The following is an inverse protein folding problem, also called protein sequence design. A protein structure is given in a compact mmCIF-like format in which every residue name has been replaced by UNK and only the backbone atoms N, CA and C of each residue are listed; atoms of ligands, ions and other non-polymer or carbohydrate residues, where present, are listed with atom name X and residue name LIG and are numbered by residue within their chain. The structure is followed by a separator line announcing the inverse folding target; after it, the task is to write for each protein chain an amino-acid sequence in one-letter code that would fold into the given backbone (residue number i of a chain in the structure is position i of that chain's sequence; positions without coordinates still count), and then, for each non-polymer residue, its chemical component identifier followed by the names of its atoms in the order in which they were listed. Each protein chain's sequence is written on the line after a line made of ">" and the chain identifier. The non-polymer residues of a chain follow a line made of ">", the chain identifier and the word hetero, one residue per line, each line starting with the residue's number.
data_IF_543166529668
#
_entry.id   IF_543166529668
#
_cell.length_a   1.000
_cell.length_b   1.000
_cell.length_c   1.000
_cell.angle_alpha   90.00
_cell.angle_beta   90.00
_cell.angle_gamma   90.00
#
_symmetry.space_group_name_H-M   'P 1'
#
loop_
_entity.id
_entity.type
_entity.pdbx_description
1 polymer ?
#
# COMPACT_ATOMS: atom_id res chain seq x y z
N UNK A 1 -7.79 25.17 -6.86
CA UNK A 1 -8.10 26.13 -8.36
C UNK A 1 -6.83 26.71 -9.13
N UNK A 2 -5.71 25.98 -8.90
CA UNK A 2 -4.51 26.14 -10.08
C UNK A 2 -4.65 24.87 -10.62
N UNK A 3 -5.73 23.38 -10.60
CA UNK A 3 -5.89 23.19 -11.69
C UNK A 3 -7.00 23.29 -12.77
N UNK A 4 -7.93 23.97 -12.15
CA UNK A 4 -8.73 24.66 -13.22
C UNK A 4 -8.33 24.97 -14.42
N UNK A 5 -7.53 26.55 -13.74
CA UNK A 5 -6.43 27.32 -14.80
C UNK A 5 -6.08 26.43 -15.44
N UNK A 6 -5.57 25.52 -14.83
CA UNK A 6 -4.52 24.72 -15.89
C UNK A 6 -5.64 24.02 -16.92
N UNK A 7 -6.49 23.15 -16.73
CA UNK A 7 -7.46 22.86 -17.95
C UNK A 7 -8.18 23.70 -18.69
N UNK A 8 -8.45 25.05 -18.02
CA UNK A 8 -8.74 25.97 -19.00
C UNK A 8 -7.92 26.75 -19.88
N UNK A 9 -6.72 26.58 -19.42
CA UNK A 9 -5.55 26.73 -20.23
C UNK A 9 -5.16 25.56 -21.57
N UNK A 10 -5.06 24.60 -21.16
CA UNK A 10 -4.91 23.06 -22.00
C UNK A 10 -5.81 23.15 -23.38
N UNK A 11 -7.04 23.92 -22.47
CA UNK A 11 -8.20 24.26 -23.50
C UNK A 11 -7.74 24.93 -25.07
N UNK A 12 -7.29 26.20 -24.29
CA UNK A 12 -6.86 27.10 -25.42
C UNK A 12 -5.15 26.76 -26.07
N UNK A 13 -4.01 25.62 -25.17
CA UNK A 13 -3.05 25.44 -25.57
C UNK A 13 -3.41 24.68 -27.43
N UNK A 14 -4.04 23.78 -27.68
CA UNK A 14 -4.83 23.34 -28.47
C UNK A 14 -4.83 24.40 -29.48
N UNK A 15 -5.23 25.43 -29.34
CA UNK A 15 -5.23 26.70 -30.81
C UNK A 15 -4.30 27.15 -30.64
N UNK A 16 -2.91 27.11 -29.65
CA UNK A 16 -1.72 28.03 -29.90
C UNK A 16 -0.51 27.27 -30.11
N UNK A 17 -0.68 25.79 -30.43
CA UNK A 17 -0.23 25.20 -31.19
C UNK A 17 -0.16 25.15 -32.53
N UNK A 18 -1.18 25.32 -32.86
CA UNK A 18 -1.10 25.49 -34.37
C UNK A 18 -0.52 26.52 -34.88
N UNK A 19 -0.43 27.47 -34.03
CA UNK A 19 0.15 29.13 -34.66
C UNK A 19 1.78 29.60 -34.57
N UNK A 20 2.12 28.41 -33.33
CA UNK A 20 3.40 28.23 -33.34
C UNK A 20 4.50 27.85 -34.06
N UNK A 21 4.44 26.88 -34.60
CA UNK A 21 5.20 25.94 -35.43
C UNK A 21 6.74 26.40 -36.13
N UNK A 22 6.74 28.06 -36.09
CA UNK A 22 7.52 28.49 -36.80
C UNK A 22 8.59 29.32 -36.35
N UNK A 23 8.89 29.13 -35.08
CA UNK A 23 10.17 29.99 -34.80
C UNK A 23 11.95 28.98 -34.32
N UNK A 24 12.84 29.17 -34.38
CA UNK A 24 13.95 29.19 -34.10
C UNK A 24 14.20 27.95 -32.95
N UNK A 25 15.36 26.91 -33.95
CA UNK A 25 15.92 25.67 -33.16
C UNK A 25 15.38 24.88 -32.81
N UNK A 26 14.88 24.08 -33.22
CA UNK A 26 14.06 22.74 -33.16
C UNK A 26 12.77 23.06 -32.81
N UNK A 27 11.61 22.23 -33.33
CA UNK A 27 9.70 22.55 -32.79
C UNK A 27 10.00 22.39 -31.41
N UNK A 28 9.60 23.34 -30.76
CA UNK A 28 9.06 23.86 -29.74
C UNK A 28 7.85 22.77 -29.32
N UNK A 29 7.24 22.06 -28.12
CA UNK A 29 6.34 21.21 -27.83
C UNK A 29 5.41 22.29 -27.29
N UNK A 30 5.80 23.27 -27.19
CA UNK A 30 4.65 24.46 -26.17
C UNK A 30 4.70 24.26 -24.84
N UNK A 31 4.81 25.59 -23.70
CA UNK A 31 4.80 25.44 -22.60
C UNK A 31 3.93 24.52 -21.69
N UNK A 32 3.02 24.57 -22.17
CA UNK A 32 1.36 24.31 -21.69
C UNK A 32 1.81 22.76 -21.77
N UNK A 33 2.35 22.02 -22.90
CA UNK A 33 2.78 20.36 -23.15
C UNK A 33 3.54 20.22 -21.78
N UNK A 34 4.98 21.22 -21.73
CA UNK A 34 5.96 20.98 -20.82
C UNK A 34 6.19 20.90 -19.66
N UNK A 35 4.21 21.58 -19.35
CA UNK A 35 4.12 21.78 -17.71
C UNK A 35 3.11 20.46 -17.24
N UNK A 36 2.45 20.09 -18.34
CA UNK A 36 1.85 18.79 -18.05
C UNK A 36 2.66 17.68 -17.85
N UNK A 37 3.82 17.86 -18.90
CA UNK A 37 4.65 16.74 -18.72
C UNK A 37 5.00 16.55 -17.44
N UNK A 38 5.44 17.34 -16.99
CA UNK A 38 6.29 17.94 -15.14
C UNK A 38 5.37 17.47 -14.19
N UNK A 39 4.24 17.96 -14.57
CA UNK A 39 3.47 17.46 -13.72
C UNK A 39 2.70 15.37 -13.57
N UNK A 40 2.84 14.73 -14.61
CA UNK A 40 2.40 13.35 -15.11
C UNK A 40 4.29 12.64 -14.19
N UNK A 41 4.94 13.21 -14.43
CA UNK A 41 6.33 13.06 -14.04
C UNK A 41 6.05 12.82 -12.11
N UNK A 42 5.93 14.26 -11.93
CA UNK A 42 5.43 14.24 -10.29
C UNK A 42 4.80 13.12 -9.84
N UNK A 43 3.11 12.97 -10.97
CA UNK A 43 2.20 12.03 -10.31
C UNK A 43 2.97 10.73 -10.12
N UNK A 44 3.65 10.08 -11.40
CA UNK A 44 4.55 9.31 -11.28
C UNK A 44 5.47 8.67 -10.15
N UNK A 45 5.81 9.66 -9.89
CA UNK A 45 7.05 9.34 -8.64
C UNK A 45 6.32 9.26 -7.25
N UNK A 46 5.33 10.38 -7.44
CA UNK A 46 4.43 10.36 -6.26
C UNK A 46 3.45 8.64 -5.35
N UNK A 47 2.89 8.15 -7.49
CA UNK A 47 2.42 7.08 -7.01
C UNK A 47 3.45 5.99 -6.47
N UNK A 48 4.96 5.67 -7.22
CA UNK A 48 5.66 4.63 -6.55
C UNK A 48 6.36 5.02 -5.78
N UNK A 49 6.45 6.04 -4.89
CA UNK A 49 6.66 6.37 -3.42
C UNK A 49 5.63 5.79 -2.61
N UNK A 50 4.79 6.39 -2.23
CA UNK A 50 3.47 6.02 -1.70
C UNK A 50 2.77 4.22 -1.32
N UNK A 51 2.95 4.17 -2.84
CA UNK A 51 2.60 2.90 -2.57
C UNK A 51 3.74 2.00 -1.90
N UNK A 52 4.93 2.45 -2.10
CA UNK A 52 6.41 1.38 -1.77
C UNK A 52 5.81 2.24 0.24
N UNK A 53 5.69 3.05 0.81
CA UNK A 53 5.30 3.50 2.22
C UNK A 53 4.46 3.20 2.55
N UNK A 54 3.25 3.30 2.20
CA UNK A 54 2.37 2.40 2.65
C UNK A 54 2.56 1.03 3.16
N UNK A 55 2.75 0.21 1.68
CA UNK A 55 3.91 -1.34 2.24
C UNK A 55 4.34 -1.43 3.11
N UNK A 56 5.40 -0.12 3.72
CA UNK A 56 6.24 -0.22 4.55
C UNK A 56 5.90 -0.11 6.23
N UNK A 57 4.59 1.08 5.85
CA UNK A 57 3.74 1.21 6.89
C UNK A 57 2.70 -0.38 7.33
N UNK A 58 2.22 -0.38 6.53
CA UNK A 58 1.47 -2.14 6.55
C UNK A 58 1.92 -3.01 7.37
N UNK A 59 3.31 -3.32 7.14
CA UNK A 59 4.71 -4.58 7.44
C UNK A 59 6.10 -3.73 7.85
N UNK A 60 6.02 -3.32 9.06
CA UNK A 60 7.66 -2.82 8.79
C UNK A 60 8.56 -3.79 8.61
N UNK A 61 8.77 -4.92 8.69
CA UNK A 61 9.41 -5.88 8.93
C UNK A 61 9.84 -6.25 7.35
N UNK A 62 11.12 -6.45 7.11
CA UNK A 62 11.51 -6.11 5.75
C UNK A 62 11.37 -8.20 5.18
N UNK A 63 11.53 -8.68 6.20
CA UNK A 63 11.12 -10.45 6.19
C UNK A 63 9.94 -10.82 5.74
N UNK A 64 9.30 -10.64 6.86
CA UNK A 64 7.70 -10.71 6.49
C UNK A 64 6.87 -10.09 5.74
N UNK A 65 7.45 -8.57 5.42
CA UNK A 65 7.25 -8.07 3.97
C UNK A 65 7.34 -8.98 3.03
N UNK A 66 8.56 -9.24 2.77
CA UNK A 66 9.00 -10.81 1.17
C UNK A 66 7.50 -11.61 1.24
N UNK A 67 7.55 -12.55 2.67
CA UNK A 67 6.89 -13.58 2.57
C UNK A 67 5.39 -12.66 2.19
N UNK A 68 4.79 -12.19 2.68
CA UNK A 68 3.22 -11.43 3.00
C UNK A 68 3.09 -10.94 0.88
N UNK A 69 4.32 -10.55 0.46
CA UNK A 69 3.81 -9.92 -0.92
C UNK A 69 4.39 -10.51 -1.84
N UNK A 70 5.31 -12.05 -1.69
CA UNK A 70 5.75 -12.75 -2.36
C UNK A 70 4.71 -13.55 -2.89
N UNK A 71 3.31 -13.74 -2.17
CA UNK A 71 2.38 -14.97 -2.53
C UNK A 71 1.64 -14.98 -3.69
N UNK A 72 1.57 -13.70 -4.33
CA UNK A 72 0.45 -14.39 -5.46
C UNK A 72 1.62 -15.51 -6.97
N UNK A 73 2.83 -15.50 -6.86
CA UNK A 73 3.13 -16.67 -7.63
C UNK A 73 3.35 -18.18 -6.81
N UNK A 74 3.71 -18.28 -5.85
CA UNK A 74 3.62 -19.71 -5.25
C UNK A 74 2.35 -20.09 -4.74
N UNK A 75 1.19 -19.47 -4.36
CA UNK A 75 -0.26 -19.67 -3.91
C UNK A 75 -0.72 -20.60 -4.84
N UNK A 76 -0.90 -20.08 -6.36
CA UNK A 76 -1.05 -21.00 -7.46
C UNK A 76 -0.97 -22.39 -7.44
N UNK A 77 0.20 -22.47 -7.08
CA UNK A 77 1.21 -23.74 -7.78
C UNK A 77 1.01 -24.99 -6.87
N UNK A 78 0.51 -24.61 -5.36
CA UNK A 78 0.80 -25.89 -4.08
C UNK A 78 -0.79 -25.99 -3.63
N UNK A 79 -2.17 -25.15 -4.38
CA UNK A 79 -2.94 -25.60 -4.17
C UNK A 79 -3.65 -25.57 -2.41
N UNK A 80 -2.88 -25.04 -1.68
CA UNK A 80 -2.87 -24.70 -0.17
C UNK A 80 -3.66 -23.61 -0.04
N UNK A 81 -4.91 -24.09 0.66
CA UNK A 81 -5.78 -23.12 1.47
C UNK A 81 -5.08 -22.25 2.24
N UNK A 82 -3.73 -22.88 3.29
CA UNK A 82 -3.41 -22.12 4.66
C UNK A 82 -2.39 -20.94 3.74
N UNK A 83 -3.35 -19.58 4.08
CA UNK A 83 -2.62 -18.64 4.17
C UNK A 83 -1.68 -18.72 5.48
N UNK A 84 -0.64 -19.15 5.28
CA UNK A 84 0.36 -19.35 6.54
C UNK A 84 -0.10 -17.90 7.32
N UNK A 85 -0.72 -18.28 8.28
CA UNK A 85 -0.89 -16.39 8.82
C UNK A 85 -0.05 -15.99 9.18
N UNK A 86 0.19 -14.82 8.61
CA UNK A 86 1.40 -13.51 8.91
C UNK A 86 1.56 -13.65 10.53
N UNK A 87 2.86 -13.71 10.48
CA UNK A 87 3.33 -13.47 12.15
C UNK A 87 3.26 -12.12 12.77
N UNK A 88 2.11 -11.51 12.67
CA UNK A 88 2.16 -10.51 13.40
C UNK A 88 3.05 -10.72 14.70
N UNK A 89 3.23 -9.48 15.47
CA UNK A 89 3.90 -9.44 16.84
C UNK A 89 2.65 -10.03 18.04
N UNK A 90 1.50 -9.50 17.77
CA UNK A 90 0.44 -9.56 18.10
C UNK A 90 -0.06 -11.16 17.97
N UNK A 91 0.02 -12.14 17.19
CA UNK A 91 0.06 -13.41 16.98
C UNK A 91 1.24 -14.02 18.25
N UNK A 92 2.30 -13.78 18.12
CA UNK A 92 3.16 -14.30 19.42
C UNK A 92 3.05 -13.87 20.52
N UNK A 93 2.27 -13.03 21.42
CA UNK A 93 1.70 -12.68 22.63
C UNK A 93 0.27 -13.40 22.56
N UNK A 94 0.10 -13.62 21.64
CA UNK A 94 -1.25 -14.37 21.69
C UNK A 94 -1.15 -15.81 21.81
N UNK A 95 -0.49 -16.77 21.15
CA UNK A 95 0.24 -17.71 21.63
C UNK A 95 0.87 -17.83 23.08
N UNK A 96 1.63 -17.13 23.28
CA UNK A 96 2.20 -17.15 24.50
C UNK A 96 1.00 -17.10 25.92
N UNK A 97 0.00 -16.59 25.75
CA UNK A 97 -1.17 -16.42 26.63
C UNK A 97 -1.54 -18.06 26.47
N UNK A 98 -2.03 -18.19 25.53
CA UNK A 98 -2.74 -19.50 25.45
C UNK A 98 -2.56 -20.22 25.89
N UNK A 99 -0.64 -20.93 25.56
CA UNK A 99 0.42 -21.80 25.88
C UNK A 99 0.02 -22.15 27.71
N UNK A 100 0.48 -20.38 28.05
CA UNK A 100 0.59 -20.96 29.43
C UNK A 100 -1.15 -20.70 30.58
N UNK A 101 -1.66 -19.95 29.50
CA UNK A 101 -2.98 -19.96 30.69
C UNK A 101 -3.79 -21.52 30.44
N UNK A 102 -3.26 -22.32 29.74
CA UNK A 102 -3.54 -24.41 29.70
C UNK A 102 -2.67 -24.76 30.56
N UNK A 103 -0.80 -24.43 30.76
CA UNK A 103 -0.08 -25.09 31.63
C UNK A 103 -0.57 -24.21 33.24
N UNK A 104 -1.40 -23.25 33.23
CA UNK A 104 -1.08 -22.67 35.06
C UNK A 104 -2.38 -23.22 35.39
N UNK A 105 -3.33 -24.19 34.60
CA UNK A 105 -4.21 -24.74 35.04
C UNK A 105 -5.15 -24.66 36.87
N UNK A 106 -3.61 -25.32 37.32
CA UNK A 106 -3.47 -24.95 39.43
C UNK A 106 -3.99 -23.45 39.38
N UNK A 107 -3.92 -22.35 39.12
CA UNK A 107 -4.91 -21.39 39.40
C UNK A 107 -5.21 -20.67 38.24
N UNK A 108 -6.58 -21.24 39.04
CA UNK A 108 -7.63 -20.76 38.16
C UNK A 108 -7.85 -19.73 37.56
N UNK A 109 -8.21 -18.28 38.55
CA UNK A 109 -8.11 -16.81 38.10
C UNK A 109 -7.05 -16.60 37.34
N UNK A 110 -5.62 -17.17 37.19
CA UNK A 110 -5.18 -16.01 36.31
C UNK A 110 -4.86 -17.34 35.34
N UNK A 111 -4.80 -18.39 34.99
CA UNK A 111 -5.03 -19.29 33.79
C UNK A 111 -6.08 -18.28 32.98
N UNK A 112 -7.51 -18.20 33.57
CA UNK A 112 -8.47 -17.93 32.76
C UNK A 112 -8.40 -16.82 32.31
N UNK A 113 -7.92 -15.59 33.14
CA UNK A 113 -7.30 -14.21 32.73
C UNK A 113 -6.25 -14.49 31.36
N UNK A 114 -5.18 -15.41 31.29
CA UNK A 114 -4.10 -15.44 30.32
C UNK A 114 -5.32 -16.05 29.26
N UNK A 115 -5.83 -16.82 29.13
CA UNK A 115 -6.71 -17.39 27.75
C UNK A 115 -7.79 -16.24 27.64
N UNK A 116 -8.22 -15.27 28.06
CA UNK A 116 -8.79 -14.05 27.80
C UNK A 116 -7.79 -13.54 26.96
N UNK A 117 -6.74 -13.00 27.83
CA UNK A 117 -5.63 -12.26 26.87
C UNK A 117 -5.69 -12.92 25.51
N UNK A 118 -5.07 -14.03 25.71
CA UNK A 118 -5.06 -14.51 24.17
C UNK A 118 -6.10 -14.47 23.12
N UNK A 119 -7.21 -15.18 23.47
CA UNK A 119 -8.42 -14.68 22.39
C UNK A 119 -8.72 -13.33 22.26
N UNK A 120 -8.31 -12.44 23.20
CA UNK A 120 -8.48 -11.02 22.73
C UNK A 120 -7.51 -10.38 21.73
N UNK A 121 -6.08 -11.22 22.06
CA UNK A 121 -4.75 -11.04 20.89
C UNK A 121 -5.33 -11.94 19.81
N UNK A 122 -5.69 -12.54 19.03
CA UNK A 122 -6.19 -13.41 18.37
C UNK A 122 -6.95 -12.80 17.33
N UNK A 123 -8.19 -11.80 18.27
CA UNK A 123 -9.19 -11.05 17.36
C UNK A 123 -8.99 -10.00 16.72
N UNK A 124 -7.94 -9.37 17.63
CA UNK A 124 -6.67 -7.79 16.77
C UNK A 124 -5.74 -8.54 15.58
N UNK A 125 -5.39 -9.31 15.96
CA UNK A 125 -4.99 -10.16 14.62
C UNK A 125 -5.27 -10.28 13.36
N UNK A 126 -6.69 -10.73 13.65
CA UNK A 126 -7.66 -11.28 12.72
C UNK A 126 -8.00 -9.56 12.02
N UNK A 127 -8.64 -8.82 12.78
CA UNK A 127 -8.68 -7.41 12.04
C UNK A 127 -7.59 -6.68 11.71
N UNK A 128 -6.59 -7.04 12.08
CA UNK A 128 -5.48 -6.56 11.68
C UNK A 128 -5.22 -6.90 10.05
N UNK A 129 -5.40 -8.14 9.94
CA UNK A 129 -5.30 -8.89 8.59
C UNK A 129 -6.45 -7.93 7.51
N UNK A 130 -7.42 -8.62 8.07
CA UNK A 130 -8.86 -7.74 7.78
C UNK A 130 -8.18 -6.04 6.84
N UNK A 131 -7.88 -5.53 7.72
CA UNK A 131 -7.74 -4.01 7.38
C UNK A 131 -6.48 -3.95 6.36
N UNK A 132 -5.62 -4.95 6.71
CA UNK A 132 -4.69 -4.89 5.32
C UNK A 132 -4.97 -5.66 3.89
N UNK A 133 -5.84 -6.33 4.19
CA UNK A 133 -6.88 -6.67 2.98
C UNK A 133 -7.85 -5.55 2.29
N UNK A 134 -8.40 -4.91 3.08
CA UNK A 134 -9.21 -3.59 2.60
C UNK A 134 -8.12 -2.68 1.82
N UNK A 135 -7.18 -2.34 2.86
CA UNK A 135 -5.96 -1.67 2.16
C UNK A 135 -5.25 -2.41 0.47
N UNK A 136 -5.08 -3.45 0.63
CA UNK A 136 -4.45 -4.27 -0.66
C UNK A 136 -5.52 -3.73 -2.15
N UNK A 137 -6.98 -4.34 -1.72
CA UNK A 137 -7.98 -4.29 -3.28
C UNK A 137 -8.63 -2.64 -2.69
N UNK A 138 -8.44 -2.02 -2.06
CA UNK A 138 -9.33 -0.66 -1.95
C UNK A 138 -8.25 0.65 -2.17
N UNK A 139 -6.96 0.43 -1.85
CA UNK A 139 -5.73 1.84 -2.55
C UNK A 139 -4.54 0.92 -3.15
N UNK A 140 -4.05 0.28 -2.46
CA UNK A 140 -2.93 -0.39 -3.56
C UNK A 140 -2.95 -1.17 -4.87
N UNK A 141 -4.40 -1.64 -4.91
CA UNK A 141 -4.67 -2.23 -6.56
C UNK A 141 -4.85 -1.42 -7.16
N UNK A 142 -5.54 -0.15 -6.34
CA UNK A 142 -6.15 1.02 -7.77
C UNK A 142 -4.49 1.84 -8.11
N UNK A 143 -3.82 2.11 -7.24
CA UNK A 143 -2.21 2.97 -7.42
C UNK A 143 -1.25 2.18 -8.65
N UNK A 144 -1.31 1.04 -8.49
CA UNK A 144 -0.55 -0.10 -9.46
C UNK A 144 -1.11 -0.10 -10.39
N UNK A 145 -2.54 -0.11 -10.38
CA UNK A 145 -3.19 0.09 -12.20
C UNK A 145 -2.98 1.05 -12.60
N UNK A 146 -2.83 2.74 -12.48
CA UNK A 146 -2.58 3.47 -12.53
C UNK A 146 -1.08 3.93 -13.00
N UNK A 147 -0.74 3.51 -12.06
CA UNK A 147 0.98 3.15 -12.45
C UNK A 147 1.53 2.15 -13.57
N UNK A 148 0.50 0.87 -13.70
CA UNK A 148 0.75 0.09 -15.05
C UNK A 148 0.07 0.21 -16.25
N UNK A 149 -0.93 1.08 -16.79
CA UNK A 149 -1.80 1.33 -17.35
C UNK A 149 -1.66 2.66 -17.71
N UNK A 150 -2.14 3.51 -16.92
CA UNK A 150 -2.49 4.98 -17.30
C UNK A 150 -0.94 5.67 -17.30
N UNK A 151 0.07 5.52 -16.84
CA UNK A 151 1.08 6.60 -16.31
C UNK A 151 1.98 5.67 -17.61
N UNK A 152 1.70 4.21 -17.62
CA UNK A 152 2.75 3.29 -18.66
C UNK A 152 2.44 4.01 -19.91
N UNK A 153 0.99 4.06 -20.41
CA UNK A 153 0.44 4.46 -21.45
C UNK A 153 0.70 6.14 -21.63
N UNK A 154 0.81 7.04 -21.04
CA UNK A 154 1.15 8.44 -21.08
C UNK A 154 2.19 8.31 -21.67
N UNK A 155 3.70 7.05 -20.98
CA UNK A 155 4.79 7.51 -21.14
C UNK A 155 5.23 7.06 -22.34
N UNK A 156 4.77 6.31 -22.97
CA UNK A 156 4.21 5.74 -24.50
C UNK A 156 4.00 6.47 -25.17
N UNK A 157 3.14 7.18 -25.37
CA UNK A 157 2.46 8.38 -26.32
C UNK A 157 3.83 9.42 -26.42
N UNK A 158 3.98 10.01 -24.92
CA UNK A 158 5.18 10.94 -24.88
C UNK A 158 6.27 10.73 -25.78
N UNK A 159 6.70 9.20 -25.87
CA UNK A 159 7.77 8.61 -26.39
C UNK A 159 7.76 8.91 -28.16
N UNK A 160 6.21 8.20 -28.45
CA UNK A 160 5.76 8.65 -29.84
C UNK A 160 6.17 10.46 -30.49
N UNK A 161 5.40 11.01 -29.35
CA UNK A 161 5.55 12.72 -29.62
C UNK A 161 7.23 12.90 -30.30
N UNK A 162 8.10 12.55 -28.93
CA UNK A 162 9.98 12.91 -29.58
C UNK A 162 9.57 12.17 -30.71
N UNK A 163 9.55 10.81 -30.95
CA UNK A 163 9.96 10.08 -32.43
C UNK A 163 9.23 10.76 -33.47
N UNK A 164 7.71 11.48 -33.65
CA UNK A 164 7.81 12.25 -34.86
C UNK A 164 8.01 13.27 -35.17
N UNK A 165 8.41 14.34 -33.42
CA UNK A 165 9.12 15.63 -33.51
C UNK A 165 10.45 15.46 -34.46
N UNK A 166 11.16 14.77 -34.16
CA UNK A 166 12.63 14.24 -34.74
C UNK A 166 12.20 14.16 -36.20
N UNK A 167 11.62 13.50 -36.61
CA UNK A 167 11.19 13.54 -37.77
C UNK A 167 10.69 14.27 -38.59
N UNK A 168 9.95 15.44 -38.07
CA UNK A 168 9.32 16.66 -38.52
C UNK A 168 10.48 17.47 -38.72
N UNK A 169 11.24 17.46 -37.72
CA UNK A 169 12.64 18.44 -37.26
C UNK A 169 13.52 17.69 -38.23
N UNK A 170 14.07 16.98 -38.78
CA UNK A 170 14.71 16.35 -39.59
C UNK A 170 14.23 16.75 -41.46
N UNK A 171 12.93 16.64 -41.52
CA UNK A 171 13.07 16.97 -42.74
C UNK A 171 12.88 18.24 -42.97
N UNK A 172 12.27 19.07 -42.04
CA UNK A 172 12.10 21.04 -41.98
C UNK A 172 13.77 21.05 -42.25
N UNK A 173 14.57 20.67 -41.58
CA UNK A 173 16.51 21.15 -41.44
C UNK A 173 16.55 20.66 -43.22
N UNK A 174 16.36 19.90 -43.61
CA UNK A 174 16.59 18.80 -44.97
C UNK A 174 15.76 19.96 -45.87
N UNK A 175 14.32 20.73 -45.92
CA UNK A 175 14.31 21.69 -46.85
C UNK A 175 14.36 22.85 -47.02
N UNK A 176 15.01 23.57 -45.32
CA UNK A 176 15.81 24.43 -44.93
C UNK A 176 16.99 24.68 -45.69
N UNK A 177 18.24 23.42 -46.18
CA UNK A 177 19.53 23.49 -46.31
C UNK A 177 19.19 23.33 -47.99
N UNK A 178 18.40 22.73 -48.33
CA UNK A 178 17.93 22.60 -49.63
C UNK A 178 17.45 23.66 -50.74
N UNK A 179 17.37 25.07 -49.98
CA UNK A 179 16.33 25.82 -50.11
C UNK A 179 15.10 25.13 -51.07
N UNK A 180 14.14 24.00 -50.75
CA UNK A 180 13.45 23.34 -51.52
C UNK A 180 11.86 23.41 -51.05
N UNK A 181 11.15 23.64 -52.18
CA UNK A 181 9.30 23.95 -51.31
C UNK A 181 8.98 22.73 -50.36
N UNK A 182 8.03 23.22 -49.38
CA UNK A 182 7.34 21.98 -48.91
C UNK A 182 7.02 20.94 -49.91
N UNK A 183 7.42 19.62 -49.64
CA UNK A 183 6.80 18.55 -50.06
C UNK A 183 5.78 17.95 -49.82
N UNK A 184 4.36 17.14 -50.13
CA UNK A 184 3.81 16.67 -49.31
C UNK A 184 4.13 15.39 -48.11
N UNK A 185 5.22 15.20 -48.24
CA UNK A 185 5.75 14.23 -47.62
C UNK A 185 6.14 15.00 -46.22
N UNK A 186 6.68 16.18 -46.31
CA UNK A 186 6.95 17.20 -45.28
C UNK A 186 6.01 17.58 -44.31
N UNK A 187 4.48 18.16 -45.00
CA UNK A 187 3.10 18.52 -44.86
C UNK A 187 3.06 16.88 -43.98
N UNK A 188 2.82 15.84 -44.24
CA UNK A 188 2.26 14.66 -43.49
C UNK A 188 3.19 14.22 -42.42
N UNK A 189 4.49 14.39 -42.40
CA UNK A 189 5.49 14.61 -41.30
C UNK A 189 4.62 15.84 -40.18
N UNK A 190 4.88 16.40 -40.46
CA UNK A 190 4.32 17.64 -39.75
C UNK A 190 2.77 17.09 -39.00
N UNK A 191 1.36 16.68 -39.74
CA UNK A 191 0.19 16.31 -39.33
C UNK A 191 0.51 15.18 -38.12
N UNK A 192 1.16 13.89 -38.77
CA UNK A 192 1.50 13.17 -37.58
C UNK A 192 2.16 13.48 -36.75
N UNK A 193 3.03 14.59 -36.85
CA UNK A 193 3.62 15.25 -35.46
C UNK A 193 2.47 15.83 -34.46
N UNK A 194 1.57 16.36 -34.79
CA UNK A 194 0.84 17.37 -34.55
C UNK A 194 -1.05 16.71 -33.59
N UNK A 195 -1.17 15.30 -34.44
CA UNK A 195 -1.99 14.64 -33.86
C UNK A 195 -0.83 13.45 -32.41
N UNK A 196 -0.05 13.16 -32.53
CA UNK A 196 0.57 12.51 -31.64
C UNK A 196 0.11 13.32 -30.24
N UNK A 197 1.18 14.93 -30.23
CA UNK A 197 1.33 15.91 -29.45
C UNK A 197 -0.60 15.98 -29.01
N UNK A 198 -1.25 16.40 -30.05
CA UNK A 198 -2.79 15.99 -29.48
C UNK A 198 -3.29 14.95 -28.72
N UNK A 199 -2.82 13.34 -28.80
CA UNK A 199 -3.09 12.67 -28.59
C UNK A 199 -2.61 12.31 -27.27
N UNK A 200 -0.87 12.71 -26.94
CA UNK A 200 -0.32 12.58 -25.89
C UNK A 200 -1.11 13.61 -24.73
N UNK A 201 -1.44 14.74 -25.23
CA UNK A 201 -2.14 15.70 -24.52
C UNK A 201 -3.22 15.65 -24.06
N UNK A 202 -4.28 14.63 -24.79
CA UNK A 202 -5.83 14.28 -24.13
C UNK A 202 -5.27 13.65 -23.42
N UNK A 203 -4.31 12.35 -23.17
CA UNK A 203 -4.20 11.34 -22.21
C UNK A 203 -3.83 11.76 -21.36
N UNK A 204 -2.83 12.75 -20.62
CA UNK A 204 -2.51 13.52 -19.95
C UNK A 204 -3.63 14.36 -19.27
N UNK A 205 -4.61 14.90 -20.02
CA UNK A 205 -5.79 15.72 -19.45
C UNK A 205 -6.44 15.06 -19.08
N UNK A 206 -6.73 13.63 -19.53
CA UNK A 206 -7.93 12.63 -19.20
C UNK A 206 -7.54 11.99 -17.63
N UNK A 207 -6.16 11.48 -17.42
CA UNK A 207 -5.79 10.99 -16.25
C UNK A 207 -5.81 12.15 -15.03
N UNK A 208 -5.88 13.61 -15.62
CA UNK A 208 -5.77 14.77 -14.24
C UNK A 208 -7.06 14.53 -14.47
N UNK A 209 -8.13 14.33 -14.64
CA UNK A 209 -9.63 14.51 -14.90
C UNK A 209 -10.19 12.95 -13.60
N UNK A 210 -9.65 11.80 -13.19
CA UNK A 210 -9.75 11.27 -12.51
C UNK A 210 -9.54 11.25 -11.09
N UNK A 211 -9.21 12.87 -10.63
CA UNK A 211 -9.37 13.60 -9.41
C UNK A 211 -10.19 12.58 -8.28
N UNK A 212 -11.67 12.23 -8.77
CA UNK A 212 -12.53 11.77 -7.49
C UNK A 212 -12.35 10.27 -7.47
N UNK A 213 -11.38 9.34 -8.55
CA UNK A 213 -11.36 8.06 -7.99
C UNK A 213 -9.84 8.03 -6.96
N UNK A 214 -8.85 8.62 -7.26
CA UNK A 214 -7.97 9.19 -6.64
C UNK A 214 -8.26 9.60 -5.09
N UNK A 215 -8.75 10.38 -4.98
CA UNK A 215 -9.41 10.65 -3.45
C UNK A 215 -10.27 9.18 -3.00
N UNK A 216 -11.12 8.72 -3.64
CA UNK A 216 -11.73 7.95 -3.25
C UNK A 216 -10.50 6.31 -2.54
N UNK A 217 -9.65 6.76 -3.35
CA UNK A 217 -8.70 5.21 -3.42
C UNK A 217 -8.10 5.45 -1.90
N UNK A 218 -7.98 6.76 -1.63
CA UNK A 218 -7.13 7.85 -0.08
C UNK A 218 -8.52 7.36 0.92
N UNK A 219 -9.42 7.55 0.77
CA UNK A 219 -10.68 7.38 1.52
C UNK A 219 -10.92 5.88 1.66
N UNK A 220 -10.74 5.19 1.01
CA UNK A 220 -10.78 3.59 1.42
C UNK A 220 -10.02 3.41 1.90
N UNK A 221 -8.17 4.12 2.08
CA UNK A 221 -7.13 3.56 3.05
C UNK A 221 -7.22 4.20 4.35
N UNK A 222 -7.85 5.60 4.49
CA UNK A 222 -8.16 5.86 5.42
C UNK A 222 -9.14 5.31 6.33
N UNK A 223 -10.33 4.90 5.86
CA UNK A 223 -11.36 4.54 6.17
C UNK A 223 -11.43 2.72 6.77
N UNK A 224 -10.10 1.73 6.12
CA UNK A 224 -9.74 0.44 6.81
C UNK A 224 -8.70 0.38 7.74
N UNK A 225 -7.63 1.92 8.18
CA UNK A 225 -7.26 2.04 9.04
C UNK A 225 -8.31 2.21 10.53
N UNK A 226 -9.06 3.44 10.19
CA UNK A 226 -9.82 3.54 11.03
C UNK A 226 -10.29 2.67 11.58
N UNK A 227 -10.82 1.67 10.77
CA UNK A 227 -11.98 0.36 11.44
C UNK A 227 -10.85 -0.38 12.06
N UNK A 228 -9.71 -1.03 11.65
CA UNK A 228 -8.74 -1.67 12.67
C UNK A 228 -8.42 -1.20 13.95
N UNK A 229 -8.42 0.53 14.32
CA UNK A 229 -8.28 1.33 15.08
C UNK A 229 -9.54 0.88 16.39
N UNK A 230 -10.61 1.38 15.40
CA UNK A 230 -12.10 1.54 16.40
C UNK A 230 -12.11 -0.44 16.90
N UNK A 231 -11.81 -1.03 16.09
CA UNK A 231 -11.69 -2.89 16.37
C UNK A 231 -11.12 -3.33 17.67
N UNK A 232 -9.99 -2.69 17.49
CA UNK A 232 -8.86 -3.10 18.55
C UNK A 232 -9.31 -2.32 19.69
N UNK A 233 -9.90 -0.64 19.82
CA UNK A 233 -10.20 -0.29 20.84
C UNK A 233 -11.03 -1.19 21.42
N UNK A 234 -11.99 -1.07 21.14
CA UNK A 234 -13.22 -1.95 21.07
C UNK A 234 -12.60 -3.41 22.34
N UNK A 235 -12.06 -4.34 21.30
CA UNK A 235 -11.28 -5.69 22.09
C UNK A 235 -10.86 -5.51 23.37
N UNK A 236 -9.86 -4.36 23.39
CA UNK A 236 -9.14 -4.14 24.36
C UNK A 236 -10.15 -3.14 25.63
N UNK A 237 -10.95 -2.65 25.48
CA UNK A 237 -11.77 -2.37 26.12
C UNK A 237 -12.75 -3.32 26.80
N UNK A 238 -13.40 -4.12 25.89
CA UNK A 238 -13.98 -5.44 26.34
C UNK A 238 -12.96 -6.21 27.14
N UNK A 239 -11.83 -6.74 26.48
CA UNK A 239 -10.65 -7.47 27.87
C UNK A 239 -10.63 -6.61 28.99
N UNK A 240 -10.54 -5.24 29.06
CA UNK A 240 -10.23 -4.83 30.66
C UNK A 240 -11.28 -5.38 31.20
N UNK A 241 -12.25 -4.99 30.94
CA UNK A 241 -13.52 -5.11 31.40
C UNK A 241 -13.91 -6.81 31.97
N UNK A 242 -13.32 -7.43 31.68
CA UNK A 242 -13.52 -9.24 32.07
C UNK A 242 -12.34 -8.97 32.72
N UNK A 243 -11.10 -8.79 32.50
CA UNK A 243 -9.67 -8.94 33.86
C UNK A 243 -10.22 -8.13 34.95
N UNK A 244 -11.05 -7.18 35.11
CA UNK A 244 -11.42 -6.45 36.32
C UNK A 244 -12.28 -7.46 36.89
N UNK A 245 -13.22 -7.95 36.47
CA UNK A 245 -13.90 -8.76 37.16
C UNK A 245 -13.56 -10.10 37.50
N UNK A 246 -12.54 -10.25 36.84
CA UNK A 246 -11.57 -11.69 37.24
C UNK A 246 -10.43 -11.28 38.41
N UNK A 247 -10.03 -9.79 38.41
CA UNK A 247 -9.24 -9.70 39.50
C UNK A 247 -9.74 -9.11 40.63
N UNK A 248 -11.16 -8.79 40.64
CA UNK A 248 -12.08 -8.66 41.97
C UNK A 248 -12.14 -10.13 42.14
N UNK A 249 -13.06 -10.97 41.84
CA UNK A 249 -13.09 -12.08 41.94
C UNK A 249 -11.82 -13.34 42.73
N UNK A 250 -11.21 -13.08 41.62
CA UNK A 250 -9.69 -13.63 43.11
C UNK A 250 -9.13 -12.34 44.24
N UNK A 251 -9.72 -11.72 44.02
CA UNK A 251 -9.07 -10.76 45.42
C UNK A 251 -10.13 -11.14 46.66
N UNK A 252 -11.34 -11.34 46.01
CA UNK A 252 -12.45 -12.08 47.23
C UNK A 252 -11.87 -13.60 47.72
N UNK A 253 -11.06 -14.48 46.63
CA UNK A 253 -11.26 -15.48 47.01
C UNK A 253 -9.34 -15.96 46.75
N UNK A 254 -8.87 -15.40 47.56
CA UNK A 254 -7.26 -15.23 47.86
C UNK A 254 -7.65 -15.00 49.21
N UNK A 255 -7.17 -15.89 50.35
CA UNK A 255 -7.42 -15.98 51.77
C UNK A 255 -5.82 -14.81 51.62
N UNK A 256 -5.62 -13.35 52.10
CA UNK A 256 -4.55 -12.59 52.33
C UNK A 256 -3.74 -13.66 53.76
N UNK A 257 -2.74 -13.10 53.93
CA UNK A 257 -1.59 -14.27 54.45
C UNK A 257 -2.22 -14.82 56.06
N UNK A 258 -1.95 -16.12 56.14
CA UNK A 258 -1.81 -16.80 57.21
C UNK A 258 -0.74 -16.24 57.68
N UNK A 259 -0.83 -15.22 59.03
CA UNK A 259 0.57 -14.54 59.69
C UNK A 259 1.55 -15.55 59.94
N UNK A 260 2.50 -15.41 59.39
CA UNK A 260 4.45 -16.34 59.32
C UNK A 260 3.67 -17.10 60.68
N UNK A 261 3.39 -18.69 60.11
CA UNK A 261 3.26 -19.82 61.20
C UNK A 261 2.48 -20.94 60.16
N UNK A 262 2.58 -20.76 59.11
CA UNK A 262 1.82 -22.32 58.53
C UNK A 262 2.94 -22.93 57.76
N UNK A 263 3.58 -23.85 58.10
CA UNK A 263 4.65 -24.91 57.17
C UNK A 263 4.16 -24.81 55.50
N UNK A 264 5.20 -24.15 54.48
CA UNK A 264 5.07 -24.00 53.20
C UNK A 264 4.38 -25.71 52.92
N UNK A 265 3.25 -25.73 51.99
CA UNK A 265 2.92 -26.74 51.71
C UNK A 265 3.91 -27.91 50.82
N UNK A 266 3.90 -28.81 50.97
CA UNK A 266 4.86 -29.70 50.54
C UNK A 266 4.88 -29.96 49.24
N UNK A 267 6.00 -29.27 48.53
CA UNK A 267 6.31 -29.16 46.82
C UNK A 267 6.56 -30.86 46.20
N UNK A 268 5.55 -31.61 45.04
CA UNK A 268 5.79 -33.24 45.54
C UNK A 268 7.46 -32.76 44.48
N UNK A 269 8.68 -33.55 44.96
CA UNK A 269 9.50 -33.12 44.16
C UNK A 269 9.25 -33.25 42.91
N UNK A 270 9.86 -32.14 41.75
CA UNK A 270 10.00 -32.02 40.64
C UNK A 270 11.16 -33.36 40.26
N UNK A 271 10.72 -34.32 39.35
CA UNK A 271 11.62 -35.32 38.98
C UNK A 271 12.42 -34.93 37.52
N UNK A 272 13.65 -34.77 37.58
CA UNK A 272 14.23 -33.77 36.64
C UNK A 272 14.51 -34.60 35.77
N UNK A 273 14.14 -35.75 35.00
CA UNK A 273 14.23 -36.68 33.92
C UNK A 273 12.87 -37.29 33.52
N UNK A 274 11.63 -36.20 33.97
CA UNK A 274 10.30 -36.46 33.28
C UNK A 274 10.08 -35.35 32.28
N UNK A 275 11.01 -34.41 31.50
CA UNK A 275 10.84 -33.37 30.40
C UNK A 275 12.57 -33.82 29.63
N UNK A 276 12.61 -34.77 28.70
CA UNK A 276 13.20 -34.38 27.57
C UNK A 276 12.49 -33.76 26.77
N UNK A 277 12.33 -32.43 26.72
CA UNK A 277 12.46 -31.86 25.73
C UNK A 277 13.54 -30.79 25.41
N UNK A 278 13.51 -31.70 24.30
CA UNK A 278 14.77 -31.06 22.96
C UNK A 278 13.95 -29.86 22.88
N UNK A 279 14.34 -28.38 23.26
CA UNK A 279 14.18 -27.24 22.80
C UNK A 279 15.47 -27.11 21.59
N UNK A 280 14.63 -27.55 20.18
CA UNK A 280 15.23 -27.28 18.91
C UNK A 280 15.03 -25.72 18.92
N UNK A 281 16.38 -25.40 18.86
CA UNK A 281 16.28 -24.01 18.46
C UNK A 281 16.82 -23.96 17.25
N UNK A 282 15.78 -23.64 16.32
CA UNK A 282 15.21 -23.28 14.84
C UNK A 282 15.30 -21.83 14.58
N UNK A 283 16.86 -21.50 14.13
CA UNK A 283 17.01 -20.50 13.92
C UNK A 283 16.64 -20.19 12.47
#
# INVERSE_FOLDING_TARGET
>A
MPLLALKKHIARGNQFISEKLGGAKGTDKGSDYKQLTQLIDSYKAYYENIQRRVIDCLEPNPNARKRAWASAAVQKIQGNTNTENYPHAEKFLSDCFLEYGRQLSRQQDLSLALIRCGEAYSRIVDSKNQSVDETKSGYLKPISETLNQDIREITMLRKKVENKRLTFDHRKNVLERTNAQPDQAFEESKNQYEEALTTSTKAMSNFLDSEVEQIEALFNFVTAQLSFYQDTARILSDLRGELQMKRDHARQNTPYPVGFKQRLPDIPSFDPDSTNLQLEAKI
#
